data_IF_436239293310
#
_entry.id   IF_436239293310
#
_cell.length_a   1.000
_cell.length_b   1.000
_cell.length_c   1.000
_cell.angle_alpha   90.00
_cell.angle_beta   90.00
_cell.angle_gamma   90.00
#
_symmetry.space_group_name_H-M   'P 1'
#
loop_
_entity.id
_entity.type
_entity.pdbx_description
1 polymer ?
#
# COMPACT_ATOMS: atom_id res chain seq x y z
N UNK A 1 -14.51 7.16 21.36
CA UNK A 1 -13.99 6.60 20.13
C UNK A 1 -13.59 7.52 18.94
N UNK A 2 -14.67 7.98 18.69
CA UNK A 2 -14.66 9.20 17.52
C UNK A 2 -13.36 10.35 17.88
N UNK A 3 -13.19 10.70 18.75
CA UNK A 3 -12.14 11.64 18.62
C UNK A 3 -10.80 11.00 19.12
N UNK A 4 -10.31 9.78 19.19
CA UNK A 4 -9.14 8.84 18.65
C UNK A 4 -9.22 8.71 17.48
N UNK A 5 -9.91 8.53 16.44
CA UNK A 5 -9.95 8.14 15.32
C UNK A 5 -9.49 9.35 14.81
N UNK A 6 -10.10 10.23 15.31
CA UNK A 6 -9.89 11.93 14.35
C UNK A 6 -8.33 12.30 14.53
N UNK A 7 -7.78 11.90 16.02
CA UNK A 7 -6.31 12.02 16.04
C UNK A 7 -5.29 11.65 15.43
N UNK A 8 -5.75 10.28 15.58
CA UNK A 8 -4.78 9.03 15.20
C UNK A 8 -5.25 9.77 13.21
N UNK A 9 -6.10 9.52 12.93
CA UNK A 9 -6.13 10.39 11.28
C UNK A 9 -5.48 11.41 10.66
N UNK A 10 -5.61 12.12 12.12
CA UNK A 10 -5.09 13.62 11.67
C UNK A 10 -3.38 13.37 11.10
N UNK A 11 -3.12 12.85 12.65
CA UNK A 11 -1.30 12.44 12.40
C UNK A 11 -1.19 11.62 11.01
N UNK A 12 -1.78 10.98 10.58
CA UNK A 12 -0.90 10.15 9.39
C UNK A 12 -1.55 10.83 8.16
N UNK A 13 -2.44 11.58 8.48
CA UNK A 13 -2.83 12.96 7.06
C UNK A 13 -1.49 13.90 7.05
N UNK A 14 -1.17 14.27 8.18
CA UNK A 14 0.16 15.29 8.40
C UNK A 14 1.69 14.47 7.87
N UNK A 15 1.52 13.36 8.08
CA UNK A 15 2.52 12.55 7.69
C UNK A 15 2.79 11.89 6.43
N UNK A 16 1.39 11.77 5.83
CA UNK A 16 1.66 11.49 4.13
C UNK A 16 1.13 13.29 3.38
N UNK A 17 0.65 13.97 3.83
CA UNK A 17 1.14 15.38 3.29
C UNK A 17 2.96 15.89 3.43
N UNK A 18 3.47 15.83 4.55
CA UNK A 18 4.75 15.88 4.39
C UNK A 18 5.55 14.68 3.21
N UNK A 19 5.15 13.34 3.09
CA UNK A 19 5.80 12.40 2.56
C UNK A 19 5.53 13.26 0.83
N UNK A 20 4.51 13.68 0.37
CA UNK A 20 4.07 14.10 -0.39
C UNK A 20 5.15 15.55 -1.12
N UNK A 21 4.79 16.27 -0.49
CA UNK A 21 5.78 17.64 -0.14
C UNK A 21 7.62 16.92 -0.55
N UNK A 22 7.92 16.20 0.27
CA UNK A 22 9.73 15.64 -0.15
C UNK A 22 9.40 14.60 -1.30
N UNK A 23 8.20 14.50 -2.39
CA UNK A 23 8.08 13.97 -3.16
C UNK A 23 8.43 12.06 -3.20
N UNK A 24 8.17 11.79 -1.85
CA UNK A 24 7.99 9.89 -1.90
C UNK A 24 6.64 9.84 -2.63
N UNK A 25 5.58 10.09 -2.29
CA UNK A 25 4.31 9.73 -2.90
C UNK A 25 4.31 10.28 -4.49
N UNK A 26 5.01 11.12 -5.28
CA UNK A 26 4.77 10.62 -6.59
C UNK A 26 6.11 9.49 -6.75
N UNK A 27 7.32 9.57 -6.18
CA UNK A 27 7.94 8.19 -6.47
C UNK A 27 7.16 7.17 -6.32
N UNK A 28 6.39 6.35 -5.42
CA UNK A 28 5.73 5.40 -5.11
C UNK A 28 4.32 5.43 -6.10
N UNK A 29 3.42 6.28 -6.55
CA UNK A 29 2.40 6.56 -7.45
C UNK A 29 3.37 6.12 -8.80
N UNK A 30 4.66 7.41 -9.38
CA UNK A 30 4.61 6.76 -10.81
C UNK A 30 5.56 5.49 -11.00
N UNK A 31 6.28 5.21 -9.59
CA UNK A 31 7.15 4.04 -9.65
C UNK A 31 6.31 2.58 -10.40
N UNK A 32 5.44 2.42 -9.76
CA UNK A 32 4.15 1.65 -10.27
C UNK A 32 3.51 1.30 -11.15
N UNK A 33 4.37 0.94 -12.35
CA UNK A 33 4.10 0.70 -13.74
C UNK A 33 2.84 -0.03 -13.90
N UNK A 34 2.15 -1.10 -12.80
CA UNK A 34 1.11 -1.61 -12.90
C UNK A 34 -0.59 -1.09 -12.38
N UNK A 35 -0.31 -0.07 -11.66
CA UNK A 35 -1.04 1.11 -11.38
C UNK A 35 -2.20 0.40 -10.23
N UNK A 36 -1.25 -0.80 -9.30
CA UNK A 36 -2.05 -1.61 -8.17
C UNK A 36 -2.04 -0.80 -7.24
N UNK A 37 -0.58 0.21 -6.82
CA UNK A 37 -0.76 1.11 -5.56
C UNK A 37 -2.08 2.30 -5.40
N UNK A 38 -2.48 2.65 -6.89
CA UNK A 38 -3.59 3.37 -7.04
C UNK A 38 -5.29 2.67 -6.41
N UNK A 39 -5.41 1.38 -6.46
CA UNK A 39 -6.35 0.80 -6.37
C UNK A 39 -6.49 0.42 -4.69
N UNK A 40 -4.85 0.37 -4.19
CA UNK A 40 -4.20 0.07 -3.03
C UNK A 40 -5.45 1.64 -1.94
N UNK A 41 -4.28 2.38 -2.93
CA UNK A 41 -4.81 4.44 -1.98
C UNK A 41 -6.39 3.99 -2.24
N UNK A 42 -7.64 3.74 -3.18
CA UNK A 42 -8.76 3.72 -3.08
C UNK A 42 -9.39 2.69 -1.77
N UNK A 43 -8.60 1.48 -1.56
CA UNK A 43 -9.28 0.91 -0.73
C UNK A 43 -8.80 1.58 0.48
N UNK A 44 -7.80 1.78 0.67
CA UNK A 44 -7.45 2.78 2.08
C UNK A 44 -8.27 3.49 2.58
N UNK A 45 -8.81 4.84 1.47
CA UNK A 45 -9.60 5.77 1.59
C UNK A 45 -10.78 5.15 2.05
N UNK A 46 -11.33 4.73 1.24
CA UNK A 46 -12.63 4.28 1.20
C UNK A 46 -12.71 3.31 2.90
N UNK A 47 -11.75 2.45 3.06
CA UNK A 47 -11.80 1.46 4.57
C UNK A 47 -11.88 2.50 5.12
N UNK A 48 -10.79 3.65 5.80
CA UNK A 48 -10.95 4.87 6.71
C UNK A 48 -12.28 5.55 6.38
N UNK A 49 -12.52 6.20 5.43
CA UNK A 49 -14.22 6.45 5.23
C UNK A 49 -15.23 6.02 5.57
N UNK A 50 -15.74 4.56 5.56
CA UNK A 50 -16.62 3.77 6.00
C UNK A 50 -16.04 3.60 7.75
N UNK A 51 -15.50 3.76 8.23
CA UNK A 51 -15.43 3.88 9.93
C UNK A 51 -15.81 5.34 10.45
N UNK A 52 -15.80 6.07 9.64
CA UNK A 52 -16.88 7.10 10.32
C UNK A 52 -18.17 6.71 10.20
N UNK A 53 -18.53 6.15 9.53
CA UNK A 53 -20.15 5.61 9.70
C UNK A 53 -20.22 4.71 10.65
N UNK A 54 -19.52 4.28 11.30
CA UNK A 54 -19.92 3.45 11.81
C UNK A 54 -19.73 1.63 11.55
N UNK A 55 -19.71 1.33 10.32
CA UNK A 55 -19.30 0.32 9.62
C UNK A 55 -17.82 -0.21 10.17
N UNK A 56 -17.60 -1.19 10.87
CA UNK A 56 -15.67 -1.82 11.23
C UNK A 56 -15.31 -2.50 10.87
N UNK A 57 -17.01 -3.87 10.48
CA UNK A 57 -16.37 -4.97 10.04
C UNK A 57 -15.71 -5.28 8.72
N UNK A 58 -15.42 -4.75 7.99
CA UNK A 58 -14.18 -4.60 6.67
C UNK A 58 -13.30 -4.19 6.66
N UNK A 59 -12.35 -3.30 8.02
CA UNK A 59 -11.37 -2.94 7.86
C UNK A 59 -10.14 -3.81 8.24
N UNK A 60 -10.28 -5.19 8.74
CA UNK A 60 -9.29 -5.89 8.82
C UNK A 60 -9.35 -6.55 7.66
N UNK A 61 -10.29 -7.34 6.93
CA UNK A 61 -10.39 -7.72 5.33
C UNK A 61 -9.73 -6.54 4.52
N UNK A 62 -10.08 -5.75 5.08
CA UNK A 62 -9.44 -4.34 3.61
C UNK A 62 -7.80 -4.53 4.06
N UNK A 63 -7.43 -4.39 5.63
CA UNK A 63 -6.13 -4.51 5.51
C UNK A 63 -5.37 -5.59 4.93
N UNK A 64 -5.31 -6.85 5.13
CA UNK A 64 -5.36 -8.08 4.59
C UNK A 64 -5.24 -8.12 2.94
N UNK A 65 -6.68 -7.40 3.05
CA UNK A 65 -6.32 -6.76 0.86
C UNK A 65 -5.42 -6.10 0.47
N UNK A 66 -4.73 -5.23 1.13
CA UNK A 66 -3.99 -4.02 0.51
C UNK A 66 -2.88 -4.96 0.76
N UNK A 67 -2.26 -5.71 1.31
CA UNK A 67 -0.76 -6.35 2.03
C UNK A 67 -0.96 -7.50 -0.02
N UNK A 68 -2.33 -8.12 0.50
CA UNK A 68 -2.00 -9.37 -0.81
C UNK A 68 -1.93 -8.56 -2.18
N UNK A 69 -2.58 -7.13 -2.47
CA UNK A 69 -2.29 -6.60 -3.18
C UNK A 69 -0.82 -6.14 -3.97
N UNK A 70 -0.34 -5.50 -3.01
CA UNK A 70 1.09 -5.14 -2.95
C UNK A 70 2.15 -6.66 -3.10
N UNK A 71 1.49 -7.50 -2.48
CA UNK A 71 2.09 -8.83 -3.02
C UNK A 71 2.18 -9.14 -4.25
N UNK A 72 0.92 -9.43 -4.60
CA UNK A 72 0.54 -9.07 -6.53
C UNK A 72 1.12 -8.41 -7.20
N UNK A 73 1.21 -6.77 -6.78
CA UNK A 73 1.92 -6.10 -7.83
C UNK A 73 3.60 -6.46 -7.57
N UNK A 74 4.03 -6.88 -6.38
CA UNK A 74 5.28 -7.77 -6.76
C UNK A 74 5.54 -8.55 -7.70
N UNK A 75 4.77 -9.71 -7.83
CA UNK A 75 4.29 -10.62 -8.76
C UNK A 75 5.04 -9.94 -10.26
N UNK A 76 4.13 -8.60 -10.17
CA UNK A 76 3.58 -7.83 -11.95
C UNK A 76 5.02 -7.56 -12.19
N UNK A 77 5.59 -6.92 -10.97
CA UNK A 77 6.92 -5.75 -11.34
C UNK A 77 8.32 -7.05 -11.87
N UNK A 78 8.13 -8.22 -11.00
CA UNK A 78 9.69 -8.92 -11.39
C UNK A 78 9.27 -9.88 -12.81
N UNK A 79 7.78 -9.75 -12.84
CA UNK A 79 7.47 -10.36 -14.15
C UNK A 79 7.79 -9.49 -15.55
N UNK A 80 7.40 -7.44 -15.54
CA UNK A 80 7.61 -6.72 -15.80
C UNK A 80 9.37 -6.86 -16.54
N UNK A 81 9.95 -6.88 -15.16
CA UNK A 81 11.81 -7.03 -15.49
C UNK A 81 11.77 -8.19 -16.06
N UNK A 82 11.76 -9.48 -16.03
CA UNK A 82 12.25 -10.64 -16.81
C UNK A 82 11.94 -10.64 -18.34
N UNK A 83 10.18 -10.09 -18.55
CA UNK A 83 9.89 -9.72 -19.90
C UNK A 83 10.77 -9.16 -20.92
N UNK A 84 11.52 -7.85 -20.03
CA UNK A 84 12.23 -7.13 -20.99
C UNK A 84 13.75 -7.63 -21.21
N UNK A 85 14.19 -8.95 -20.81
CA UNK A 85 15.65 -9.21 -20.61
C UNK A 85 16.01 -10.32 -21.78
N UNK A 86 16.28 -9.74 -22.73
CA UNK A 86 16.85 -10.97 -24.03
C UNK A 86 18.01 -11.63 -23.46
N UNK A 87 17.70 -12.28 -23.41
CA UNK A 87 18.97 -13.47 -22.75
C UNK A 87 19.95 -13.99 -23.92
N UNK A 88 19.44 -14.14 -24.67
CA UNK A 88 20.82 -13.72 -25.81
C UNK A 88 21.65 -13.27 -26.45
N UNK A 89 20.88 -11.90 -25.95
CA UNK A 89 21.73 -10.37 -26.11
C UNK A 89 22.94 -10.20 -24.97
N UNK A 90 22.83 -11.15 -23.91
CA UNK A 90 23.95 -10.92 -22.57
C UNK A 90 25.20 -10.64 -22.81
N UNK A 91 25.77 -11.51 -23.85
CA UNK A 91 27.07 -11.71 -24.85
C UNK A 91 27.39 -10.23 -24.96
N UNK A 92 26.80 -9.26 -24.78
CA UNK A 92 27.07 -8.22 -25.46
C UNK A 92 26.86 -6.94 -24.16
N UNK A 93 28.15 -5.81 -24.04
CA UNK A 93 27.98 -4.76 -22.99
C UNK A 93 26.87 -4.15 -23.38
N UNK A 94 26.24 -3.99 -24.58
CA UNK A 94 25.02 -3.08 -24.82
C UNK A 94 23.64 -4.64 -24.24
N UNK A 95 23.71 -5.88 -24.37
CA UNK A 95 22.60 -6.29 -23.98
C UNK A 95 22.36 -6.46 -22.72
N UNK A 96 23.50 -6.66 -21.86
CA UNK A 96 23.85 -6.20 -20.42
C UNK A 96 22.72 -4.63 -19.55
N UNK A 97 23.30 -3.79 -20.55
CA UNK A 97 22.65 -2.53 -20.16
C UNK A 97 21.25 -2.58 -20.55
N UNK A 98 20.75 -3.40 -21.40
CA UNK A 98 19.53 -2.88 -21.51
C UNK A 98 18.91 -4.37 -20.64
N UNK A 99 19.08 -5.46 -20.42
CA UNK A 99 18.65 -6.18 -19.39
C UNK A 99 18.65 -5.38 -18.16
N UNK A 100 19.73 -4.47 -17.56
CA UNK A 100 20.27 -3.95 -16.36
C UNK A 100 18.66 -3.09 -16.28
N UNK A 101 18.53 -2.11 -17.04
CA UNK A 101 17.30 -1.16 -17.62
C UNK A 101 15.82 -1.36 -17.28
N UNK A 102 16.01 -2.99 -17.63
CA UNK A 102 14.00 -3.66 -17.61
C UNK A 102 14.45 -4.30 -16.02
N UNK A 103 15.60 -5.08 -15.89
CA UNK A 103 14.91 -5.38 -14.57
C UNK A 103 14.92 -4.18 -13.62
N UNK A 104 15.51 -2.77 -13.51
CA UNK A 104 15.21 -1.92 -12.74
C UNK A 104 13.69 -1.28 -13.17
N UNK A 105 13.05 -1.18 -14.08
CA UNK A 105 11.70 -0.99 -14.19
C UNK A 105 10.69 -2.45 -13.55
N UNK A 106 10.92 -3.24 -13.65
CA UNK A 106 10.33 -4.24 -13.29
C UNK A 106 10.62 -3.46 -11.55
N UNK A 107 11.54 -3.98 -11.13
CA UNK A 107 11.80 -3.50 -9.36
C UNK A 107 11.69 -2.17 -9.50
N UNK A 108 11.34 -1.30 -9.56
CA UNK A 108 10.39 -0.07 -9.20
C UNK A 108 9.19 -0.52 -9.31
N UNK A 109 8.40 -0.88 -10.04
CA UNK A 109 6.99 -1.53 -9.51
C UNK A 109 6.75 -2.46 -8.96
N UNK A 110 7.32 -3.87 -8.42
CA UNK A 110 7.57 -4.22 -7.39
C UNK A 110 7.26 -3.72 -5.87
N UNK A 111 8.79 -2.88 -6.03
CA UNK A 111 8.86 -2.26 -4.37
C UNK A 111 7.81 -1.69 -4.38
N UNK A 112 7.17 -0.74 -5.42
CA UNK A 112 6.22 0.43 -5.05
C UNK A 112 4.85 -0.35 -4.30
N UNK A 113 4.47 -0.93 -5.53
CA UNK A 113 3.42 -1.95 -5.23
C UNK A 113 3.38 -2.53 -3.64
N UNK A 114 4.54 -2.54 -3.26
CA UNK A 114 4.53 -3.76 -1.89
C UNK A 114 4.90 -2.36 -0.47
N UNK A 115 5.00 -1.22 -0.99
CA UNK A 115 5.53 -0.62 -0.02
C UNK A 115 3.84 0.38 -0.03
N UNK A 116 3.81 0.48 -0.83
CA UNK A 116 2.01 0.88 -0.93
C UNK A 116 1.00 0.15 -0.05
N UNK A 117 0.96 -1.15 -0.25
CA UNK A 117 0.47 -2.69 0.33
C UNK A 117 0.43 -2.35 1.96
N UNK A 118 1.32 -2.60 2.14
CA UNK A 118 2.36 -2.76 3.64
C UNK A 118 1.77 -1.61 4.46
N UNK A 119 2.31 -0.10 3.95
CA UNK A 119 1.90 0.54 4.64
C UNK A 119 0.42 0.80 4.78
N UNK A 120 -0.37 0.57 3.61
CA UNK A 120 -2.13 0.69 3.97
C UNK A 120 -2.85 -0.18 4.64
N UNK A 121 -2.14 -1.40 4.74
CA UNK A 121 -2.30 -2.22 5.64
C UNK A 121 -1.93 -2.26 6.93
N UNK A 122 -1.26 -1.81 7.49
CA UNK A 122 -0.11 -1.14 9.07
C UNK A 122 -1.25 0.07 9.28
N UNK A 123 -1.95 0.75 8.45
CA UNK A 123 -2.57 1.79 8.83
C UNK A 123 -4.02 1.24 8.88
N UNK A 124 -4.69 0.67 8.11
CA UNK A 124 -5.93 0.03 8.49
C UNK A 124 -5.94 -1.12 9.81
N UNK A 125 -5.31 -1.43 9.84
CA UNK A 125 -4.49 -2.40 11.16
C UNK A 125 -5.14 -1.36 12.56
N UNK A 126 -4.32 -0.36 12.55
CA UNK A 126 -4.16 0.61 13.60
C UNK A 126 -5.50 1.15 13.71
N UNK A 127 -6.34 1.75 12.71
CA UNK A 127 -7.52 1.92 13.07
C UNK A 127 -8.32 1.00 13.51
N UNK A 128 -8.30 -0.22 13.35
CA UNK A 128 -8.83 -1.45 13.32
C UNK A 128 -9.21 -1.44 15.12
N UNK A 129 -7.89 -1.01 15.54
CA UNK A 129 -7.61 -1.25 17.10
C UNK A 129 -8.33 -0.24 17.56
N UNK A 130 -8.07 0.82 17.34
CA UNK A 130 -8.84 2.05 17.74
C UNK A 130 -10.38 2.00 17.61
N UNK A 131 -10.79 1.37 16.60
CA UNK A 131 -12.42 1.68 16.16
C UNK A 131 -12.61 -0.04 17.18
N UNK A 132 -11.66 -0.85 17.17
CA UNK A 132 -12.74 -2.32 17.80
C UNK A 132 -12.10 -2.20 19.58
N UNK A 133 -11.79 -1.41 19.98
CA UNK A 133 -11.73 -0.86 21.25
C UNK A 133 -12.95 -0.53 21.66
N UNK A 134 -13.99 -0.26 20.77
CA UNK A 134 -14.98 0.20 21.39
C UNK A 134 -16.50 -1.06 21.90
N UNK A 135 -15.97 -2.48 21.26
CA UNK A 135 -16.66 -3.68 20.98
C UNK A 135 -16.37 -4.15 22.90
N UNK A 136 -15.38 -4.39 23.30
CA UNK A 136 -14.63 -4.99 24.05
C UNK A 136 -15.34 -3.87 25.55
N UNK A 137 -15.27 -2.84 25.31
CA UNK A 137 -15.74 -1.49 26.90
C UNK A 137 -17.19 -2.09 26.74
N UNK A 138 -17.92 -1.79 25.37
CA UNK A 138 -18.93 -1.95 25.83
C UNK A 138 -19.82 -3.86 25.96
N UNK A 139 -19.22 -4.02 25.51
CA UNK A 139 -19.30 -5.69 26.65
C UNK A 139 -19.03 -6.56 27.84
N UNK A 140 -18.16 -5.23 28.78
CA UNK A 140 -17.97 -5.74 29.72
C UNK A 140 -18.99 -4.48 30.74
N UNK A 141 -19.38 -3.39 30.79
CA UNK A 141 -20.30 -2.93 30.74
C UNK A 141 -21.84 -3.15 30.63
N UNK A 142 -21.37 -4.10 30.65
CA UNK A 142 -23.12 -4.75 30.30
C UNK A 142 -23.11 -6.35 31.04
N UNK A 143 -22.11 -7.00 31.54
CA UNK A 143 -22.11 -7.92 32.71
C UNK A 143 -22.10 -7.57 34.02
#
# INVERSE_FOLDING_TARGET
MTARLIILNTCWLAALLTATILGYTAFVFNGDGSYVSYVIAVILAGSVLAVFTKRTEHILPAAWLCETLGFVGTLIGITIGLAGVDVSALQSTEGVIAAGNALFGGMSTAFCSTITGAVAMLWLWSVSKVAGDGKAVAAEAGA
#
